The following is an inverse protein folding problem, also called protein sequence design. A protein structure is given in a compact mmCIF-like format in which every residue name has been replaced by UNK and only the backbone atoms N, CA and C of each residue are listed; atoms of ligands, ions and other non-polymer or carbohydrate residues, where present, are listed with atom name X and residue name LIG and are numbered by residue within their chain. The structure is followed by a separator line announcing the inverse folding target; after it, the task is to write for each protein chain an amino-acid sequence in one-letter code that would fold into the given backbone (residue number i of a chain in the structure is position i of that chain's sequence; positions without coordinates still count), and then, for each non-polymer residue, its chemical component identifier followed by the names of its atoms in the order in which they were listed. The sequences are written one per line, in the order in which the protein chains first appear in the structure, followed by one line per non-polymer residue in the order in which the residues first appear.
data_IF_748446531998
#
_entry.id   IF_748446531998
#
_cell.length_a   1.000
_cell.length_b   1.000
_cell.length_c   1.000
_cell.angle_alpha   90.00
_cell.angle_beta   90.00
_cell.angle_gamma   90.00
#
_symmetry.space_group_name_H-M   'P 1'
#
loop_
_entity.id
_entity.type
_entity.pdbx_description
1 polymer ?
#
# COMPACT_ATOMS: atom_id res chain seq x y z
N UNK A 1 8.93 -15.34 14.94
CA UNK A 1 8.12 -15.65 16.16
C UNK A 1 8.80 -15.21 17.68
N UNK A 2 10.12 -15.45 17.59
CA UNK A 2 10.88 -15.27 18.90
C UNK A 2 11.54 -13.78 19.17
N UNK A 3 11.38 -12.69 17.82
CA UNK A 3 11.49 -11.63 17.94
C UNK A 3 10.18 -10.59 18.00
N UNK A 4 9.45 -11.24 17.26
CA UNK A 4 7.81 -10.48 17.70
C UNK A 4 7.52 -10.93 19.05
N UNK A 5 7.73 -11.93 19.63
CA UNK A 5 7.13 -11.99 21.19
C UNK A 5 8.18 -11.27 22.26
N UNK A 6 9.47 -11.44 22.02
CA UNK A 6 10.52 -10.22 23.02
C UNK A 6 9.61 -8.63 22.75
N UNK A 7 8.95 -8.15 21.72
CA UNK A 7 8.56 -6.83 21.93
C UNK A 7 7.54 -6.64 22.75
N UNK A 8 6.71 -8.24 23.05
CA UNK A 8 5.85 -7.84 24.14
C UNK A 8 5.22 -8.30 25.02
N UNK A 9 6.93 -8.18 25.57
CA UNK A 9 6.62 -8.56 27.01
C UNK A 9 5.12 -8.74 28.33
N UNK A 10 5.45 -9.09 28.72
CA UNK A 10 3.91 -8.96 29.86
C UNK A 10 2.41 -9.86 29.19
N UNK A 11 2.19 -9.82 27.50
CA UNK A 11 1.38 -9.77 26.97
C UNK A 11 0.72 -11.20 27.28
N UNK A 12 -0.53 -11.07 26.84
CA UNK A 12 -1.00 -12.98 27.56
C UNK A 12 -1.03 -13.31 25.72
N UNK A 13 -0.57 -14.37 25.97
CA UNK A 13 -0.31 -15.33 24.70
C UNK A 13 -1.30 -16.13 24.43
N UNK A 14 -2.14 -16.56 23.48
CA UNK A 14 -2.66 -17.01 23.42
C UNK A 14 -2.42 -18.34 21.69
N UNK A 15 -2.47 -19.86 22.42
CA UNK A 15 -2.17 -20.61 21.45
C UNK A 15 -3.52 -20.66 20.66
N UNK A 16 -3.29 -21.48 19.28
CA UNK A 16 -4.47 -21.74 18.62
C UNK A 16 -4.00 -22.66 17.21
N UNK A 17 -4.89 -23.23 16.70
CA UNK A 17 -4.30 -24.53 15.80
C UNK A 17 -4.34 -23.70 14.28
N UNK A 18 -5.35 -22.91 14.41
CA UNK A 18 -4.76 -21.84 12.67
C UNK A 18 -5.31 -20.48 13.31
N UNK A 19 -4.69 -20.09 11.93
CA UNK A 19 -5.14 -18.41 12.80
C UNK A 19 -6.49 -17.35 12.13
N UNK A 20 -6.69 -18.48 11.19
CA UNK A 20 -8.30 -17.89 10.12
C UNK A 20 -9.44 -18.71 10.98
N UNK A 21 -9.36 -19.40 12.14
CA UNK A 21 -9.99 -19.68 13.32
C UNK A 21 -10.77 -18.47 14.01
N UNK A 22 -9.69 -17.31 14.04
CA UNK A 22 -10.07 -16.32 14.93
C UNK A 22 -10.01 -15.44 13.58
N UNK A 23 -9.28 -15.05 12.77
CA UNK A 23 -9.07 -14.07 11.74
C UNK A 23 -10.27 -13.75 10.66
N UNK A 24 -10.96 -15.01 10.64
CA UNK A 24 -11.69 -15.36 9.15
C UNK A 24 -12.98 -15.47 10.59
N UNK A 25 -13.37 -15.36 11.75
CA UNK A 25 -14.35 -15.64 12.37
C UNK A 25 -15.58 -14.41 11.88
N UNK A 26 -17.04 -14.97 11.83
CA UNK A 26 -17.87 -14.10 11.26
C UNK A 26 -18.45 -13.29 12.30
N UNK A 27 -18.77 -12.46 12.18
CA UNK A 27 -19.18 -11.60 13.53
C UNK A 27 -18.50 -10.55 14.79
N UNK A 28 -18.01 -10.21 13.58
CA UNK A 28 -16.37 -9.89 14.23
C UNK A 28 -16.85 -8.35 14.29
N UNK A 29 -16.72 -7.51 15.57
CA UNK A 29 -16.52 -5.97 15.37
C UNK A 29 -15.43 -5.66 15.10
N UNK A 30 -15.17 -5.11 13.68
CA UNK A 30 -13.91 -4.76 13.24
C UNK A 30 -13.09 -3.42 13.85
N UNK A 31 -14.09 -2.56 13.87
CA UNK A 31 -13.83 -1.44 14.20
C UNK A 31 -13.34 -1.21 15.90
N UNK A 32 -13.94 -1.74 16.65
CA UNK A 32 -13.32 -2.18 17.99
C UNK A 32 -11.91 -2.87 17.90
N UNK A 33 -11.97 -4.03 17.21
CA UNK A 33 -10.42 -4.58 16.85
C UNK A 33 -9.54 -3.69 16.48
N UNK A 34 -9.85 -2.65 15.65
CA UNK A 34 -9.07 -1.78 14.96
C UNK A 34 -8.68 -0.65 16.14
N UNK A 35 -9.14 -0.61 17.11
CA UNK A 35 -8.68 0.11 18.59
C UNK A 35 -8.05 -0.85 19.23
N UNK A 36 -7.87 -2.01 19.48
CA UNK A 36 -7.97 -2.85 20.22
C UNK A 36 -6.99 -4.14 19.52
N UNK A 37 -5.92 -3.62 18.45
CA UNK A 37 -5.46 -4.40 17.43
C UNK A 37 -4.37 -5.92 18.37
N UNK A 38 -5.48 -7.49 17.89
CA UNK A 38 -4.29 -8.31 18.58
C UNK A 38 -3.27 -8.55 17.45
N UNK A 39 -1.89 -8.67 17.40
CA UNK A 39 -1.19 -9.46 17.05
C UNK A 39 -1.24 -10.99 16.73
N UNK A 40 -1.48 -11.66 15.13
CA UNK A 40 -1.55 -13.06 15.78
C UNK A 40 -0.35 -13.63 14.60
N UNK A 41 0.36 -14.39 15.35
CA UNK A 41 1.78 -14.95 14.17
C UNK A 41 1.34 -16.28 14.25
N UNK A 42 1.70 -16.63 12.84
CA UNK A 42 1.21 -17.52 11.85
C UNK A 42 2.84 -17.89 10.60
N UNK A 43 2.14 -19.32 10.26
CA UNK A 43 2.91 -19.91 9.07
C UNK A 43 2.16 -19.93 8.24
N UNK A 44 2.61 -18.90 6.77
CA UNK A 44 1.51 -19.17 6.01
C UNK A 44 1.62 -20.63 4.73
N UNK A 45 0.54 -21.15 4.56
CA UNK A 45 0.35 -22.29 3.59
C UNK A 45 0.92 -21.77 2.31
N UNK A 46 1.09 -22.50 1.30
CA UNK A 46 0.86 -22.18 -0.32
C UNK A 46 -0.19 -21.33 -0.34
N UNK A 47 -0.74 -20.82 -1.61
CA UNK A 47 0.38 -19.86 -1.98
C UNK A 47 0.98 -18.94 -1.33
N UNK A 48 2.58 -19.01 -2.06
CA UNK A 48 3.48 -18.28 -0.91
C UNK A 48 3.70 -16.91 -2.08
N UNK A 49 3.26 -16.85 -3.44
CA UNK A 49 3.64 -16.14 -4.18
C UNK A 49 2.03 -15.25 -5.21
N UNK A 50 1.82 -14.30 -5.05
CA UNK A 50 0.41 -14.72 -6.18
C UNK A 50 0.80 -13.70 -7.44
N UNK A 51 0.06 -13.80 -8.79
CA UNK A 51 -0.23 -12.72 -10.19
C UNK A 51 -0.53 -11.70 -9.64
N UNK A 52 0.15 -10.69 -10.07
CA UNK A 52 -0.54 -9.22 -10.14
C UNK A 52 -1.55 -9.27 -10.68
N UNK A 53 -3.23 -8.78 -9.83
CA UNK A 53 -4.63 -8.66 -10.36
C UNK A 53 -4.39 -7.07 -11.07
N UNK A 54 -5.26 -6.88 -12.40
CA UNK A 54 -5.61 -5.94 -12.84
C UNK A 54 -6.24 -5.03 -12.00
N UNK A 55 -6.20 -4.77 -10.64
CA UNK A 55 -6.05 -3.97 -9.33
C UNK A 55 -4.98 -3.62 -8.95
N UNK A 56 -3.63 -3.93 -9.59
CA UNK A 56 -2.32 -3.81 -9.02
C UNK A 56 -2.33 -2.64 -10.04
N UNK A 57 -1.10 -1.47 -10.20
CA UNK A 57 -0.28 -0.63 -10.99
C UNK A 57 0.18 -1.72 -11.81
N UNK A 58 -0.08 -0.57 -13.59
CA UNK A 58 0.93 -1.62 -14.40
C UNK A 58 2.33 -0.75 -14.27
N UNK A 59 3.26 -1.76 -13.87
CA UNK A 59 4.72 -1.50 -13.63
C UNK A 59 5.57 -1.66 -15.02
N UNK A 60 4.91 -1.62 -16.56
CA UNK A 60 5.40 -2.03 -17.81
C UNK A 60 6.47 -3.13 -17.67
N UNK A 61 5.79 -4.05 -16.90
CA UNK A 61 6.88 -5.10 -17.43
C UNK A 61 5.45 -6.69 -16.96
N UNK A 62 5.75 -7.65 -17.60
CA UNK A 62 4.22 -8.70 -17.16
C UNK A 62 4.70 -9.84 -16.34
N UNK A 63 5.85 -9.51 -15.58
CA UNK A 63 6.60 -10.12 -14.75
C UNK A 63 5.84 -9.09 -13.12
N UNK A 64 4.69 -9.47 -12.67
CA UNK A 64 4.37 -8.54 -11.63
C UNK A 64 3.80 -9.53 -10.73
N UNK A 65 4.20 -9.71 -9.26
CA UNK A 65 3.24 -10.04 -8.26
C UNK A 65 3.84 -9.51 -7.23
N UNK A 66 2.57 -9.74 -6.27
CA UNK A 66 2.88 -9.88 -5.08
C UNK A 66 2.85 -10.91 -3.67
N UNK A 67 3.59 -10.53 -2.90
CA UNK A 67 3.76 -11.22 -1.68
C UNK A 67 2.72 -10.91 -0.37
N UNK A 68 2.43 -11.71 0.23
CA UNK A 68 1.57 -11.04 1.77
C UNK A 68 2.37 -11.48 2.85
N UNK A 69 3.62 -10.84 3.50
CA UNK A 69 4.40 -10.95 4.71
C UNK A 69 3.23 -10.75 5.82
N UNK A 70 1.87 -10.12 5.63
CA UNK A 70 1.23 -9.14 6.74
C UNK A 70 -0.51 -9.14 6.25
N UNK A 71 -0.94 -9.88 6.78
CA UNK A 71 -2.25 -9.36 6.15
C UNK A 71 -3.24 -8.58 7.16
N UNK A 72 -3.90 -7.69 7.09
CA UNK A 72 -4.60 -6.37 7.37
C UNK A 72 -3.47 -5.40 7.60
N UNK A 73 -3.68 -3.52 8.11
CA UNK A 73 -2.75 -2.95 7.97
C UNK A 73 -3.25 -2.37 9.36
N UNK A 74 -2.00 -1.55 10.30
CA UNK A 74 -2.12 -0.55 11.46
C UNK A 74 -3.53 0.67 11.19
N UNK A 75 -3.06 1.35 9.55
CA UNK A 75 -4.10 2.21 9.52
C UNK A 75 -5.62 1.80 9.43
N UNK A 76 -6.49 2.73 9.43
CA UNK A 76 -7.99 2.58 8.90
C UNK A 76 -8.55 3.21 8.15
N UNK A 77 -7.78 3.67 7.05
CA UNK A 77 -8.23 4.35 5.81
C UNK A 77 -9.68 4.30 5.24
N UNK A 78 -10.45 4.80 5.33
CA UNK A 78 -12.76 4.26 5.20
C UNK A 78 -12.13 3.94 3.22
N UNK A 79 -11.06 4.37 2.71
CA UNK A 79 -11.30 4.03 0.92
C UNK A 79 -10.20 2.70 1.12
N UNK A 80 -9.59 1.92 2.59
CA UNK A 80 -9.11 0.81 2.17
C UNK A 80 -10.26 -0.52 1.77
N UNK A 81 -9.54 -1.30 0.85
CA UNK A 81 -10.54 -2.67 0.06
C UNK A 81 -10.03 -3.61 1.23
N UNK A 82 -8.80 -3.56 2.25
CA UNK A 82 -8.49 -4.60 3.26
C UNK A 82 -9.64 -4.45 4.41
N UNK A 83 -10.63 -3.39 4.68
CA UNK A 83 -11.43 -3.33 5.38
C UNK A 83 -12.87 -4.61 4.93
N UNK A 84 -13.13 -4.51 3.34
CA UNK A 84 -13.68 -5.35 3.07
C UNK A 84 -13.38 -6.43 2.49
N UNK A 85 -11.86 -6.61 2.80
CA UNK A 85 -11.14 -8.38 2.38
C UNK A 85 -11.70 -8.83 3.64
N UNK A 86 -11.39 -8.43 4.76
CA UNK A 86 -11.28 -9.06 6.01
C UNK A 86 -12.37 -8.95 7.03
N UNK A 87 -12.29 -10.20 7.73
CA UNK A 87 -13.41 -10.09 8.60
C UNK A 87 -12.78 -9.84 10.27
N UNK A 88 -11.74 -9.63 10.20
CA UNK A 88 -11.01 -8.78 11.57
C UNK A 88 -10.46 -7.91 11.20
N UNK A 89 -10.55 -7.12 12.56
CA UNK A 89 -9.24 -5.99 12.25
C UNK A 89 -8.11 -5.94 13.24
N UNK A 90 -7.65 -7.53 13.49
CA UNK A 90 -6.36 -8.01 13.90
C UNK A 90 -5.92 -7.86 12.58
N UNK A 91 -4.08 -7.91 13.23
CA UNK A 91 -3.19 -7.87 12.35
C UNK A 91 -2.30 -10.00 12.03
N UNK A 92 -2.12 -10.46 10.81
CA UNK A 92 -1.58 -11.84 10.73
C UNK A 92 -0.26 -11.38 10.40
N UNK A 93 0.90 -11.82 10.76
CA UNK A 93 2.04 -11.92 10.26
C UNK A 93 2.65 -13.07 10.70
N UNK A 94 3.26 -13.19 9.12
CA UNK A 94 3.34 -15.02 8.51
C UNK A 94 5.17 -14.88 9.20
N UNK A 95 5.35 -15.82 10.35
CA UNK A 95 7.01 -15.89 10.05
C UNK A 95 7.89 -16.70 9.34
N UNK A 96 7.26 -17.22 7.97
CA UNK A 96 8.12 -18.27 7.13
C UNK A 96 8.21 -17.39 6.04
N UNK A 97 8.60 -16.00 6.26
CA UNK A 97 9.42 -15.13 4.98
C UNK A 97 10.56 -16.07 4.24
N UNK A 98 11.34 -16.67 4.81
CA UNK A 98 12.43 -17.55 3.97
C UNK A 98 11.86 -18.35 2.64
N UNK A 99 10.44 -19.18 3.21
CA UNK A 99 9.90 -19.84 2.43
C UNK A 99 9.24 -18.78 1.29
N UNK A 100 8.71 -17.38 1.65
CA UNK A 100 8.30 -16.64 0.21
C UNK A 100 9.27 -15.83 -0.28
N UNK A 101 10.59 -15.73 0.39
CA UNK A 101 11.88 -15.12 -0.55
C UNK A 101 12.22 -16.96 -1.68
N UNK A 102 11.84 -17.82 -1.36
CA UNK A 102 12.46 -18.98 -2.14
C UNK A 102 11.70 -19.21 -3.06
N UNK A 103 9.94 -18.61 -3.05
CA UNK A 103 9.05 -18.27 -3.56
C UNK A 103 9.57 -17.78 -5.06
N UNK A 104 9.69 -16.46 -4.59
CA UNK A 104 9.92 -15.39 -5.76
C UNK A 104 11.43 -15.73 -6.48
N UNK A 105 12.70 -16.24 -5.67
CA UNK A 105 13.82 -17.02 -6.03
C UNK A 105 13.25 -18.29 -7.48
N UNK A 106 12.39 -18.67 -7.01
CA UNK A 106 12.19 -19.95 -7.95
C UNK A 106 11.00 -18.53 -9.30
N UNK A 107 10.29 -18.07 -9.03
CA UNK A 107 9.92 -17.35 -9.76
C UNK A 107 10.65 -16.35 -10.86
N UNK A 108 11.90 -15.70 -10.39
CA UNK A 108 12.48 -15.18 -10.82
C UNK A 108 13.44 -15.47 -12.06
N UNK A 109 13.64 -16.91 -12.00
CA UNK A 109 14.37 -17.74 -12.47
C UNK A 109 13.68 -18.73 -13.83
N UNK A 110 12.15 -18.18 -13.27
CA UNK A 110 11.69 -18.68 -14.71
C UNK A 110 10.39 -17.40 -15.15
N UNK A 111 10.64 -16.61 -15.44
CA UNK A 111 10.01 -15.49 -15.61
C UNK A 111 8.97 -15.26 -17.03
N UNK A 112 7.99 -14.58 -16.94
CA UNK A 112 7.31 -14.75 -18.26
C UNK A 112 7.80 -13.84 -19.60
N UNK A 113 8.54 -12.93 -18.92
CA UNK A 113 9.37 -12.34 -20.34
C UNK A 113 10.32 -12.05 -19.54
N UNK A 114 11.53 -12.82 -19.79
CA UNK A 114 13.26 -13.06 -19.93
C UNK A 114 14.23 -11.05 -19.89
N UNK A 115 13.68 -10.35 -20.93
CA UNK A 115 14.10 -9.31 -20.79
C UNK A 115 13.14 -8.43 -19.71
N UNK A 116 12.89 -8.39 -19.07
CA UNK A 116 12.62 -7.44 -18.19
C UNK A 116 12.04 -7.72 -16.98
N UNK A 117 12.70 -7.34 -15.73
CA UNK A 117 13.08 -7.31 -14.15
C UNK A 117 11.69 -7.63 -13.38
N UNK A 118 11.60 -8.64 -12.56
CA UNK A 118 10.32 -9.38 -11.99
C UNK A 118 10.18 -7.94 -10.32
N UNK A 119 8.85 -7.47 -10.98
CA UNK A 119 8.27 -6.67 -9.55
C UNK A 119 7.13 -7.31 -8.61
N UNK A 120 7.86 -7.27 -7.08
CA UNK A 120 7.37 -7.58 -6.61
C UNK A 120 7.07 -6.95 -5.38
N UNK A 121 5.26 -6.66 -5.33
CA UNK A 121 4.84 -5.55 -4.43
C UNK A 121 4.65 -6.33 -2.93
N UNK A 122 5.80 -6.36 -2.06
CA UNK A 122 5.89 -6.51 -0.75
C UNK A 122 4.60 -6.33 0.27
N UNK A 123 4.00 -4.68 0.41
CA UNK A 123 3.04 -4.24 1.23
C UNK A 123 2.00 -4.24 0.82
N UNK A 124 1.58 -5.34 -0.58
CA UNK A 124 0.04 -5.44 -0.92
C UNK A 124 -1.24 -5.23 0.09
N UNK A 125 -0.93 -5.96 0.78
CA UNK A 125 -1.98 -6.52 1.54
C UNK A 125 -1.60 -5.98 3.11
N UNK A 126 -0.61 -4.67 3.24
CA UNK A 126 -0.52 -4.02 4.45
C UNK A 126 0.32 -2.33 4.35
N UNK A 127 0.80 -1.48 5.24
CA UNK A 127 1.39 -1.38 5.01
C UNK A 127 2.76 -1.95 6.08
N UNK A 128 4.45 -2.02 5.26
CA UNK A 128 5.15 -3.05 5.75
C UNK A 128 6.04 -1.86 6.07
N UNK A 129 6.67 -0.69 6.20
CA UNK A 129 7.41 0.10 6.79
C UNK A 129 6.26 0.65 8.27
N UNK A 130 5.35 0.60 8.34
CA UNK A 130 4.30 1.23 9.50
C UNK A 130 4.61 0.10 10.53
N UNK A 131 5.22 -1.29 10.72
CA UNK A 131 5.85 -2.16 11.58
C UNK A 131 7.17 -1.89 11.95
N UNK A 132 8.06 -1.47 11.38
CA UNK A 132 9.19 -1.13 11.30
C UNK A 132 10.26 -1.64 12.65
N UNK A 133 9.24 -0.44 13.16
CA UNK A 133 9.58 -0.36 14.74
C UNK A 133 9.49 -1.03 15.55
N UNK A 134 8.51 -2.34 15.59
CA UNK A 134 7.58 -3.06 15.92
C UNK A 134 8.54 -4.72 15.46
N UNK A 135 8.37 -4.75 14.32
CA UNK A 135 9.37 -6.04 13.34
C UNK A 135 9.73 -5.35 11.97
N UNK A 136 11.19 -5.85 12.37
CA UNK A 136 12.03 -5.18 11.19
C UNK A 136 11.97 -5.81 9.69
N UNK A 137 10.63 -5.46 9.30
CA UNK A 137 10.28 -6.34 7.94
C UNK A 137 10.67 -5.44 6.69
N UNK A 138 10.70 -4.55 6.64
CA UNK A 138 11.16 -4.06 5.66
C UNK A 138 12.59 -3.89 5.48
N UNK A 139 13.61 -4.07 6.55
CA UNK A 139 14.58 -3.85 6.41
C UNK A 139 15.35 -5.42 5.73
N UNK A 140 14.45 -6.42 6.13
CA UNK A 140 14.63 -7.26 5.84
C UNK A 140 14.39 -7.86 4.37
N UNK A 141 13.45 -7.69 3.93
CA UNK A 141 13.24 -7.75 2.77
C UNK A 141 14.19 -6.97 1.70
N UNK A 142 14.71 -5.68 2.20
CA UNK A 142 15.53 -4.43 1.66
C UNK A 142 16.85 -5.65 1.03
N UNK A 143 17.39 -6.02 2.61
CA UNK A 143 18.84 -7.50 2.74
C UNK A 143 18.70 -8.18 1.46
N UNK A 144 17.35 -8.87 1.39
CA UNK A 144 17.04 -9.80 0.60
C UNK A 144 17.50 -9.85 -0.84
N UNK A 145 16.81 -8.55 -1.61
CA UNK A 145 16.99 -7.89 -3.01
C UNK A 145 18.58 -8.01 -3.21
N UNK A 146 19.41 -7.39 -1.83
CA UNK A 146 20.22 -6.72 -1.73
C UNK A 146 21.97 -7.74 -3.36
N UNK A 147 21.94 -7.09 -4.24
CA UNK A 147 22.77 -7.47 -5.45
C UNK A 147 22.10 -8.71 -6.31
N UNK A 148 20.63 -8.80 -6.21
CA UNK A 148 19.76 -9.39 -7.16
C UNK A 148 19.61 -8.61 -8.15
N UNK A 149 19.68 -8.44 -9.74
CA UNK A 149 19.72 -7.10 -10.88
C UNK A 149 18.30 -7.71 -11.32
N UNK A 150 17.81 -8.98 -11.38
CA UNK A 150 16.52 -8.83 -12.09
C UNK A 150 15.13 -9.15 -11.29
N UNK A 151 15.34 -8.49 -9.65
CA UNK A 151 14.52 -8.59 -9.07
C UNK A 151 14.25 -7.49 -8.25
N UNK A 152 13.08 -6.44 -8.75
CA UNK A 152 12.45 -5.26 -7.85
C UNK A 152 11.62 -5.27 -6.60
N UNK A 153 11.74 -4.79 -5.72
CA UNK A 153 10.52 -4.89 -4.40
C UNK A 153 10.12 -3.26 -4.59
N UNK A 154 8.74 -3.51 -4.37
CA UNK A 154 8.30 -2.12 -3.85
C UNK A 154 7.57 -2.46 -2.37
N UNK A 155 7.92 -1.14 -2.00
CA UNK A 155 7.14 -1.16 -0.57
C UNK A 155 6.67 0.09 -0.58
N UNK A 156 5.49 -0.24 -0.46
CA UNK A 156 4.08 1.09 -1.01
C UNK A 156 3.44 1.37 1.05
N UNK A 157 3.79 2.52 1.18
CA UNK A 157 3.68 3.24 2.65
C UNK A 157 2.72 4.38 2.65
N UNK A 158 2.37 4.19 3.99
CA UNK A 158 1.19 5.98 4.62
C UNK A 158 2.32 6.08 5.79
N UNK A 159 3.57 5.52 5.99
CA UNK A 159 4.17 5.25 7.35
C UNK A 159 4.89 6.72 6.91
N UNK A 160 5.61 6.95 8.42
CA UNK A 160 6.13 8.82 8.74
C UNK A 160 7.82 7.89 9.04
N UNK A 161 8.00 6.22 9.30
CA UNK A 161 9.15 6.02 9.70
C UNK A 161 9.85 5.17 8.80
N UNK A 162 10.30 6.39 7.53
CA UNK A 162 11.81 6.38 6.99
C UNK A 162 12.87 6.04 8.05
N UNK A 163 13.16 7.18 8.71
CA UNK A 163 14.44 6.77 10.07
C UNK A 163 14.80 5.45 10.30
N UNK A 164 13.74 4.47 10.76
CA UNK A 164 13.53 3.35 11.26
C UNK A 164 14.53 2.56 9.94
N UNK A 165 14.83 2.98 8.89
CA UNK A 165 15.47 2.23 7.43
C UNK A 165 16.58 3.22 7.05
N UNK A 166 16.48 3.84 7.30
CA UNK A 166 17.82 5.94 7.34
C UNK A 166 19.38 5.30 7.17
N UNK A 167 19.59 4.27 7.85
CA UNK A 167 20.97 4.09 7.99
C UNK A 167 21.55 2.67 7.16
N UNK A 168 20.75 2.01 6.22
CA UNK A 168 20.31 1.00 5.39
C UNK A 168 20.70 1.86 3.96
N UNK A 169 21.89 1.66 3.43
CA UNK A 169 22.49 2.38 1.57
C UNK A 169 21.43 1.88 1.08
N UNK A 170 20.90 2.87 -0.13
CA UNK A 170 19.99 2.54 -0.89
C UNK A 170 20.31 1.47 -2.30
N UNK A 171 19.25 0.84 -2.21
CA UNK A 171 19.66 -0.41 -3.50
C UNK A 171 18.43 0.22 -4.96
N UNK A 172 19.33 -0.16 -5.97
CA UNK A 172 18.41 -0.11 -7.02
C UNK A 172 17.32 -0.94 -7.15
N UNK A 173 17.62 -1.97 -6.38
CA UNK A 173 16.43 -3.01 -6.47
C UNK A 173 14.96 -2.69 -5.86
N UNK A 174 15.17 -1.69 -5.33
CA UNK A 174 14.11 -1.02 -4.08
C UNK A 174 13.35 0.00 -4.51
N UNK A 175 12.30 0.25 -4.70
CA UNK A 175 11.54 1.24 -4.44
C UNK A 175 10.53 1.80 -3.71
N UNK A 176 10.76 2.40 -2.75
CA UNK A 176 9.85 3.07 -2.15
C UNK A 176 8.61 4.38 -2.32
N UNK A 177 7.39 3.66 -1.80
CA UNK A 177 6.40 4.17 -2.65
C UNK A 177 5.26 4.98 -2.04
N UNK A 178 5.56 6.33 -1.84
CA UNK A 178 4.58 7.11 -0.59
C UNK A 178 3.39 7.09 -1.55
N UNK A 179 2.15 6.47 -0.55
CA UNK A 179 0.68 7.25 -0.71
C UNK A 179 0.93 8.57 -0.10
N UNK A 180 0.18 9.67 -1.14
CA UNK A 180 0.28 11.08 -0.34
C UNK A 180 -1.58 11.19 -0.79
N UNK A 181 -2.51 11.98 0.08
CA UNK A 181 -3.20 12.98 -1.00
C UNK A 181 -3.76 14.41 -0.23
N UNK A 182 -4.19 15.17 -0.37
CA UNK A 182 -4.44 16.25 0.67
C UNK A 182 -4.77 16.37 1.57
N UNK A 183 -4.39 17.34 2.17
CA UNK A 183 -4.59 17.30 3.89
C UNK A 183 -5.92 17.07 4.18
N UNK A 184 -6.97 17.50 3.54
CA UNK A 184 -8.41 17.46 3.62
C UNK A 184 -8.99 16.45 3.46
N UNK A 185 -8.58 15.40 2.59
CA UNK A 185 -8.32 13.71 2.50
C UNK A 185 -7.64 13.21 3.65
N UNK A 186 -6.69 13.38 3.64
CA UNK A 186 -6.03 12.80 5.03
C UNK A 186 -6.54 12.48 6.13
N UNK A 187 -7.19 13.88 6.70
CA UNK A 187 -7.95 14.09 7.53
C UNK A 187 -9.26 13.27 8.22
N UNK A 188 -9.95 13.48 6.81
CA UNK A 188 -11.09 13.12 6.94
C UNK A 188 -10.91 11.27 6.84
N UNK A 189 -10.10 10.47 5.67
CA UNK A 189 -10.51 9.29 5.59
C UNK A 189 -9.28 8.31 5.88
N UNK A 190 -8.05 9.35 6.48
CA UNK A 190 -7.27 8.24 6.73
C UNK A 190 -7.07 8.07 8.19
N UNK A 191 -7.78 7.54 8.80
CA UNK A 191 -7.82 7.06 10.47
C UNK A 191 -6.53 6.83 10.60
N UNK A 192 -5.53 7.25 12.15
CA UNK A 192 -4.55 6.59 12.34
C UNK A 192 -3.32 6.41 11.56
N UNK A 193 -3.34 6.96 10.23
CA UNK A 193 -2.23 7.39 9.31
C UNK A 193 -1.62 8.85 9.79
N UNK A 194 -0.27 8.79 9.56
CA UNK A 194 0.67 9.88 10.10
C UNK A 194 -0.10 11.07 9.19
N UNK A 195 0.07 12.17 9.28
CA UNK A 195 -0.24 13.17 8.80
C UNK A 195 0.48 13.88 7.62
N UNK A 196 -0.19 14.16 6.50
CA UNK A 196 0.93 14.61 5.09
C UNK A 196 2.11 14.96 5.58
N UNK A 197 2.05 16.34 6.34
CA UNK A 197 3.38 16.96 6.39
C UNK A 197 4.88 16.12 7.03
N UNK A 198 4.34 15.21 7.53
CA UNK A 198 5.27 13.97 8.20
C UNK A 198 5.87 12.71 7.42
N UNK A 199 4.37 12.17 6.36
CA UNK A 199 4.97 11.41 4.97
C UNK A 199 6.02 12.18 4.29
N UNK A 200 5.42 13.67 4.24
CA UNK A 200 6.40 14.13 2.97
C UNK A 200 8.21 14.53 3.38
N UNK A 201 7.65 14.58 4.71
CA UNK A 201 9.28 15.02 5.35
C UNK A 201 10.19 13.33 5.17
N UNK A 202 9.43 12.39 4.96
CA UNK A 202 10.08 10.37 5.30
C UNK A 202 10.29 10.77 3.67
N UNK A 203 9.66 11.41 2.35
CA UNK A 203 9.82 11.67 1.10
C UNK A 203 10.80 12.18 0.90
N UNK A 204 11.52 13.28 1.53
CA UNK A 204 12.61 14.23 1.36
C UNK A 204 13.35 13.12 1.55
N UNK A 205 13.56 12.75 3.05
CA UNK A 205 14.66 12.05 3.68
C UNK A 205 15.21 10.76 2.80
N UNK A 206 14.42 10.03 2.29
CA UNK A 206 14.39 9.47 1.35
C UNK A 206 14.82 9.40 0.09
N UNK A 207 14.92 10.77 -0.52
CA UNK A 207 15.35 11.35 -1.75
C UNK A 207 17.15 11.68 -1.26
N UNK A 208 17.43 12.66 -0.09
CA UNK A 208 18.39 13.11 0.30
C UNK A 208 19.09 12.09 0.63
N UNK A 209 18.60 10.78 0.99
CA UNK A 209 19.74 9.55 0.95
C UNK A 209 19.98 8.78 0.10
N UNK A 210 19.12 8.85 -1.39
CA UNK A 210 19.37 8.42 -2.83
C UNK A 210 18.49 7.25 -2.95
N UNK A 211 16.90 6.90 -2.48
CA UNK A 211 16.66 6.27 -2.69
C UNK A 211 15.90 6.29 -3.93
N UNK A 212 15.41 5.57 -4.90
CA UNK A 212 14.14 5.49 -5.50
C UNK A 212 13.04 5.66 -4.91
N UNK A 213 12.05 6.87 -5.39
CA UNK A 213 10.88 6.99 -4.64
C UNK A 213 9.80 6.92 -5.79
N UNK A 214 8.75 6.49 -5.23
CA UNK A 214 7.52 6.77 -6.51
C UNK A 214 6.41 7.64 -5.60
N UNK A 215 6.02 8.34 -6.11
CA UNK A 215 4.63 8.81 -5.50
C UNK A 215 3.11 7.98 -6.00
N UNK A 216 2.05 7.78 -4.79
CA UNK A 216 1.15 7.09 -5.20
C UNK A 216 0.03 8.20 -5.24
N UNK A 217 -1.10 8.87 -6.23
CA UNK A 217 -1.88 9.57 -5.97
C UNK A 217 -2.95 8.43 -6.37
N UNK A 218 -3.24 7.32 -5.69
CA UNK A 218 -4.12 6.44 -5.70
C UNK A 218 -4.47 5.86 -4.56
N UNK A 219 -5.72 6.13 -4.15
CA UNK A 219 -7.15 6.56 -4.50
C UNK A 219 -6.68 8.22 -4.61
N UNK A 220 -7.19 8.79 -6.25
CA UNK A 220 -7.71 10.11 -6.05
C UNK A 220 -9.41 9.73 -5.28
N UNK A 221 -9.38 10.63 -4.18
CA UNK A 221 -10.91 10.76 -3.70
C UNK A 221 -11.61 11.86 -4.24
N UNK A 222 -12.61 12.09 -5.15
CA UNK A 222 -13.38 12.96 -5.70
C UNK A 222 -14.12 13.64 -4.66
N UNK A 223 -13.84 15.10 -3.93
CA UNK A 223 -14.92 14.99 -3.03
C UNK A 223 -14.97 16.79 -3.35
N UNK A 224 -16.19 17.68 -2.91
CA UNK A 224 -16.38 18.38 -3.47
C UNK A 224 -15.06 19.52 -3.84
N UNK A 225 -15.42 20.03 -5.31
CA UNK A 225 -13.96 21.35 -5.10
C UNK A 225 -12.99 19.82 -4.96
N UNK A 226 -12.67 19.24 -5.57
CA UNK A 226 -11.01 18.08 -5.72
C UNK A 226 -10.20 18.81 -6.77
N UNK A 227 -10.85 19.68 -7.85
CA UNK A 227 -9.88 20.18 -8.73
C UNK A 227 -9.13 21.79 -8.12
N UNK A 228 -9.59 22.43 -7.28
CA UNK A 228 -9.10 23.25 -6.69
C UNK A 228 -8.39 22.45 -5.02
N UNK A 229 -8.54 21.60 -4.52
CA UNK A 229 -7.93 20.77 -3.04
C UNK A 229 -6.83 20.17 -4.18
N UNK A 230 -6.92 19.57 -5.20
CA UNK A 230 -5.65 18.59 -5.68
C UNK A 230 -4.79 19.46 -6.45
N UNK A 231 -5.04 20.60 -6.70
CA UNK A 231 -4.37 21.96 -7.41
C UNK A 231 -3.28 22.43 -6.46
N UNK A 232 -3.93 22.68 -5.49
CA UNK A 232 -3.43 23.60 -4.27
C UNK A 232 -2.30 22.79 -3.55
N UNK A 233 -2.90 21.15 -3.83
CA UNK A 233 -1.78 20.30 -3.05
C UNK A 233 -1.27 19.61 -3.82
N UNK A 234 -0.80 19.68 -5.12
CA UNK A 234 0.29 19.61 -6.31
C UNK A 234 1.49 21.02 -6.26
N UNK A 235 0.81 21.65 -5.98
CA UNK A 235 1.80 23.10 -6.03
C UNK A 235 2.52 22.87 -4.63
N UNK A 236 1.97 22.96 -3.70
CA UNK A 236 2.24 22.88 -2.34
C UNK A 236 3.45 21.53 -2.23
N UNK A 237 2.93 20.53 -2.31
CA UNK A 237 3.79 19.31 -2.56
C UNK A 237 5.04 19.71 -3.85
N UNK A 238 5.21 20.32 -4.52
CA UNK A 238 6.28 20.67 -5.16
C UNK A 238 7.02 21.18 -5.31
N UNK A 239 6.68 22.35 -4.33
CA UNK A 239 7.65 23.73 -3.78
C UNK A 239 8.45 22.32 -2.91
N UNK A 240 8.06 21.93 -2.04
CA UNK A 240 8.97 20.73 -1.12
C UNK A 240 9.80 19.64 -1.89
N UNK A 241 9.61 19.36 -2.77
CA UNK A 241 9.84 18.16 -3.53
C UNK A 241 10.09 18.23 -4.93
N UNK A 242 11.43 18.62 -5.65
CA UNK A 242 12.02 18.09 -6.61
C UNK A 242 11.25 17.07 -7.70
N UNK A 243 10.13 17.20 -8.50
CA UNK A 243 9.65 16.23 -9.27
C UNK A 243 11.18 15.32 -10.34
N UNK A 244 12.09 16.19 -10.59
CA UNK A 244 12.80 15.23 -11.25
C UNK A 244 13.27 14.29 -10.41
N UNK A 245 13.58 14.59 -9.13
CA UNK A 245 14.47 13.43 -8.16
C UNK A 245 13.34 12.18 -8.10
N UNK A 246 12.18 12.33 -8.44
CA UNK A 246 10.85 10.93 -8.18
C UNK A 246 11.18 9.96 -9.46
N UNK A 247 11.38 9.30 -8.93
CA UNK A 247 11.65 8.08 -10.34
C UNK A 247 10.26 7.44 -10.96
N UNK A 248 8.76 7.34 -10.42
CA UNK A 248 7.61 8.31 -10.93
C UNK A 248 6.31 8.12 -10.02
N UNK A 249 5.08 8.24 -10.94
CA UNK A 249 4.07 8.71 -10.19
C UNK A 249 2.82 7.95 -10.64
N UNK A 250 2.44 7.10 -9.38
CA UNK A 250 0.60 6.38 -9.86
C UNK A 250 -0.07 7.00 -9.70
N UNK A 251 -1.22 7.06 -10.43
CA UNK A 251 -2.41 7.88 -10.35
C UNK A 251 -3.54 7.14 -10.88
N UNK A 252 -4.49 7.40 -10.37
CA UNK A 252 -5.74 6.26 -10.05
C UNK A 252 -6.98 7.19 -9.29
N UNK A 253 -8.02 7.30 -9.40
CA UNK A 253 -9.24 7.56 -8.94
C UNK A 253 -9.72 6.09 -8.50
N UNK A 254 -10.60 6.29 -7.19
CA UNK A 254 -11.14 5.19 -6.50
C UNK A 254 -11.63 4.60 -7.05
N UNK A 255 -11.65 3.09 -6.50
CA UNK A 255 -12.35 2.35 -7.29
C UNK A 255 -11.79 0.86 -6.08
N UNK A 256 -13.11 -0.12 -6.10
CA UNK A 256 -13.13 -1.08 -4.94
C UNK A 256 -13.82 -2.63 -5.65
N UNK A 257 -13.75 -3.73 -5.57
CA UNK A 257 -14.48 -4.94 -5.65
C UNK A 257 -15.87 -4.53 -5.01
N UNK A 258 -16.96 -4.93 -5.84
CA UNK A 258 -18.06 -4.63 -5.14
C UNK A 258 -18.58 -5.36 -4.16
N UNK A 259 -18.24 -6.48 -3.71
CA UNK A 259 -18.36 -7.45 -2.67
C UNK A 259 -17.58 -6.76 -1.67
N UNK A 260 -16.30 -6.34 -1.10
CA UNK A 260 -15.91 -5.11 -0.27
C UNK A 260 -16.29 -3.69 -0.17
N UNK A 261 -16.96 -3.35 -1.34
CA UNK A 261 -17.20 -1.85 -1.11
C UNK A 261 -18.99 -1.93 -0.58
N UNK A 262 -19.64 -3.45 -0.64
CA UNK A 262 -20.99 -3.38 0.41
C UNK A 262 -20.73 -3.83 1.60
N UNK A 263 -19.49 -4.84 2.07
CA UNK A 263 -19.37 -4.95 3.09
C UNK A 263 -19.14 -4.34 3.80
N UNK A 264 -18.11 -2.97 3.56
CA UNK A 264 -17.70 -2.01 3.99
C UNK A 264 -18.63 -1.09 4.38
N UNK A 265 -19.95 -0.49 3.73
CA UNK A 265 -20.62 -0.08 3.36
C UNK A 265 -21.94 -0.11 4.64
N UNK A 266 -21.59 -1.45 4.72
CA UNK A 266 -22.88 -1.93 6.15
C UNK A 266 -21.97 -2.05 6.90
N UNK A 267 -20.87 -2.15 7.47
CA UNK A 267 -19.86 -2.03 8.66
C UNK A 267 -19.58 -0.84 9.03
N UNK A 268 -19.33 0.21 8.29
CA UNK A 268 -19.21 1.43 8.71
C UNK A 268 -19.90 2.53 7.61
N UNK A 269 -21.56 2.78 8.22
CA UNK A 269 -22.25 4.01 7.13
C UNK A 269 -21.97 5.12 7.34
N UNK A 270 -20.61 4.93 8.15
CA UNK A 270 -20.76 6.95 8.65
C UNK A 270 -20.01 7.93 7.48
N UNK A 271 -18.90 6.94 6.63
CA UNK A 271 -18.27 7.11 5.43
C UNK A 271 -18.66 7.77 4.70
N UNK A 272 -18.55 8.67 4.01
CA UNK A 272 -19.55 9.36 2.95
C UNK A 272 -19.12 9.21 1.55
N UNK A 273 -17.94 8.28 1.43
CA UNK A 273 -17.16 7.55 -0.02
C UNK A 273 -18.35 6.48 -0.32
N UNK A 274 -18.58 6.12 0.63
CA UNK A 274 -19.95 5.17 -0.24
C UNK A 274 -21.20 4.96 -0.08
N UNK A 275 -21.33 6.71 -0.39
CA UNK A 275 -22.51 7.18 -0.62
C UNK A 275 -22.50 8.02 -1.44
N UNK A 276 -21.11 7.77 -2.25
CA UNK A 276 -21.08 8.64 -3.59
C UNK A 276 -21.83 8.04 -4.71
N UNK A 277 -21.95 8.72 -5.96
CA UNK A 277 -22.71 7.98 -7.20
C UNK A 277 -21.43 7.33 -7.80
N UNK A 278 -21.41 6.34 -8.01
CA UNK A 278 -20.41 5.30 -8.78
C UNK A 278 -21.46 4.22 -9.56
N UNK A 279 -20.24 3.83 -10.58
CA UNK A 279 -20.76 2.84 -11.61
C UNK A 279 -20.29 1.09 -10.90
N UNK A 280 -21.15 0.40 -11.41
CA UNK A 280 -20.42 -1.04 -11.04
C UNK A 280 -19.78 -1.74 -12.48
N UNK A 281 -19.06 -1.47 -12.68
CA UNK A 281 -18.25 -2.71 -14.34
C UNK A 281 -17.60 -3.79 -13.65
N UNK A 282 -17.86 -4.92 -14.26
CA UNK A 282 -17.02 -6.25 -14.35
C UNK A 282 -17.06 -6.54 -12.76
N UNK A 283 -17.72 -6.04 -11.66
CA UNK A 283 -17.68 -6.74 -10.43
C UNK A 283 -16.97 -5.55 -9.27
N UNK A 284 -16.56 -4.62 -9.98
CA UNK A 284 -15.62 -2.74 -9.69
C UNK A 284 -16.49 -2.15 -9.38
N UNK A 285 -16.89 -1.13 -7.99
CA UNK A 285 -17.53 -0.08 -7.70
C UNK A 285 -16.37 0.98 -8.54
N UNK A 286 -16.56 1.85 -9.33
CA UNK A 286 -15.90 2.81 -9.58
C UNK A 286 -16.67 3.94 -10.10
N UNK A 287 -15.67 5.36 -10.00
CA UNK A 287 -16.25 6.47 -10.35
C UNK A 287 -16.99 6.17 -11.82
N UNK A 288 -18.11 7.44 -12.16
CA UNK A 288 -18.61 6.74 -13.55
C UNK A 288 -17.71 7.43 -14.71
N UNK A 289 -17.72 6.42 -15.67
CA UNK A 289 -17.01 6.73 -16.53
C UNK A 289 -16.55 7.98 -17.06
N UNK A 290 -17.36 9.15 -17.54
CA UNK A 290 -17.08 10.59 -17.71
C UNK A 290 -16.68 11.40 -16.85
N UNK A 291 -17.08 11.44 -15.77
CA UNK A 291 -16.11 11.84 -14.15
C UNK A 291 -14.75 11.35 -14.05
N UNK A 292 -14.41 10.10 -14.24
CA UNK A 292 -13.38 9.25 -14.05
C UNK A 292 -12.31 9.65 -14.84
N UNK A 293 -12.79 9.94 -16.12
CA UNK A 293 -12.38 10.31 -17.52
C UNK A 293 -11.44 11.85 -17.23
N UNK A 294 -12.59 12.92 -16.92
CA UNK A 294 -12.64 14.17 -16.58
C UNK A 294 -11.53 14.18 -15.24
N UNK A 295 -11.67 13.50 -14.18
CA UNK A 295 -10.59 13.22 -12.91
C UNK A 295 -9.25 12.94 -13.62
N UNK A 296 -9.28 11.85 -14.29
CA UNK A 296 -7.56 11.69 -14.72
C UNK A 296 -6.55 12.66 -15.74
N UNK A 297 -7.52 13.29 -16.39
CA UNK A 297 -7.02 14.45 -17.59
C UNK A 297 -6.74 15.26 -16.60
N UNK A 298 -7.32 15.81 -16.23
CA UNK A 298 -7.33 17.00 -15.13
C UNK A 298 -5.96 16.82 -14.07
N UNK A 299 -6.03 15.87 -13.37
CA UNK A 299 -4.73 15.55 -12.63
C UNK A 299 -3.55 15.08 -12.83
N UNK A 300 -3.76 14.66 -14.52
CA UNK A 300 -2.07 14.62 -15.12
C UNK A 300 -1.79 15.53 -15.85
N UNK A 301 -2.82 16.43 -16.38
CA UNK A 301 -2.65 17.98 -17.00
C UNK A 301 -2.00 18.35 -15.28
N UNK A 302 -2.35 18.80 -14.70
CA UNK A 302 -1.68 19.79 -13.46
C UNK A 302 -0.30 18.92 -12.97
N UNK A 303 -0.10 17.16 -12.91
CA UNK A 303 0.96 17.35 -12.71
C UNK A 303 2.21 17.59 -13.74
N UNK A 304 1.64 17.15 -15.12
CA UNK A 304 2.53 17.70 -16.35
C UNK A 304 3.29 18.66 -15.95
N UNK A 305 3.22 19.72 -14.89
CA UNK A 305 4.04 21.16 -15.11
C UNK A 305 5.13 20.96 -13.91
N UNK A 306 4.92 19.29 -13.02
CA UNK A 306 6.18 19.30 -11.94
C UNK A 306 6.84 17.93 -12.10
N UNK A 307 6.03 16.97 -13.19
CA UNK A 307 6.97 15.91 -13.52
C UNK A 307 6.71 15.47 -14.89
N UNK A 308 7.60 14.95 -15.73
CA UNK A 308 7.71 14.48 -16.98
C UNK A 308 6.23 13.51 -17.44
N UNK A 309 5.88 13.28 -18.23
CA UNK A 309 4.24 12.86 -18.81
C UNK A 309 5.04 11.39 -18.63
N UNK A 310 6.29 10.88 -19.11
CA UNK A 310 6.39 9.53 -19.29
C UNK A 310 7.19 8.81 -17.83
N UNK A 311 6.73 9.74 -16.85
CA UNK A 311 7.09 9.47 -15.63
C UNK A 311 5.35 8.91 -14.71
N UNK A 312 4.21 9.82 -15.48
CA UNK A 312 3.13 9.78 -15.08
C UNK A 312 2.51 8.35 -15.13
N UNK A 313 2.54 7.13 -14.44
CA UNK A 313 1.55 5.97 -14.62
C UNK A 313 0.28 6.17 -14.40
N UNK A 314 -0.74 5.71 -15.47
CA UNK A 314 -1.98 5.50 -14.98
C UNK A 314 -2.86 4.25 -15.07
N UNK A 315 -3.48 4.44 -13.95
CA UNK A 315 -4.10 2.89 -13.79
C UNK A 315 -5.59 3.07 -15.28
N UNK A 316 -5.49 1.98 -15.76
CA UNK A 316 -6.27 1.39 -16.57
C UNK A 316 -7.85 1.11 -16.75
#
# INVERSE_FOLDING_TARGET
AEMALSKFIGSTIIEIDHYKDVFNRKGQNFQLQKMTMKLILARKREPLLYEGSGMIQDYKTPNVYYNTPILNCLYNCDYCFLQGMYDSGNLVVFVNEQEMMDAIDSRVSNPIDPSMPTVISISYNTDLLAMENILPLSRRWIDYVKGKKDTIIEIRTKSALFNAISDINPIDSVILSWTLSPERICSQYEAAAPPLKRRVNSVKNALANGWKVRLCFDPVILVEDWIEIYTKFFQELFVEIDGNQIQDVTLGVFRMNKDYFNRIRKRDPKSDIYFSEYSIEKGIVAVKGQERKLAMNEIQNILTNFISKEKILIWK
#
